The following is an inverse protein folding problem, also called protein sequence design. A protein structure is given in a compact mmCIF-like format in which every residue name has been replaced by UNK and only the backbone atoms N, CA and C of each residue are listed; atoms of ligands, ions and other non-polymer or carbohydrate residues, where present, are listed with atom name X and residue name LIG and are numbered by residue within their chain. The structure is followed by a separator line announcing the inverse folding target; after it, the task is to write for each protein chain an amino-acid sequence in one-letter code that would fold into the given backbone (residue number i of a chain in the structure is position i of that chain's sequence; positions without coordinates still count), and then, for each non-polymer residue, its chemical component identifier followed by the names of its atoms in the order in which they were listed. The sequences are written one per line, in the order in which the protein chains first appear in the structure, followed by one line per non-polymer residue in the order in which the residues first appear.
data_IF_414584718949
#
_entry.id   IF_414584718949
#
_cell.length_a   1.000
_cell.length_b   1.000
_cell.length_c   1.000
_cell.angle_alpha   90.00
_cell.angle_beta   90.00
_cell.angle_gamma   90.00
#
_symmetry.space_group_name_H-M   'P 1'
#
loop_
_entity.id
_entity.type
_entity.pdbx_description
1 polymer ?
#
# COMPACT_ATOMS: atom_id res chain seq x y z
N UNK A 1 20.77 9.93 0.28
CA UNK A 1 18.72 9.92 0.19
C UNK A 1 17.99 10.43 0.69
N UNK A 2 18.49 10.23 2.09
CA UNK A 2 17.42 10.45 3.52
C UNK A 2 17.52 12.49 3.52
N UNK A 3 18.61 12.98 2.91
CA UNK A 3 18.79 14.44 3.07
C UNK A 3 17.95 14.81 1.66
N UNK A 4 17.95 13.92 0.89
CA UNK A 4 17.07 14.74 -0.14
C UNK A 4 15.76 14.24 -0.16
N UNK A 5 14.83 13.55 0.83
CA UNK A 5 13.33 13.60 0.75
C UNK A 5 13.23 14.76 2.06
N UNK A 6 13.99 15.02 2.76
CA UNK A 6 14.00 15.81 3.98
C UNK A 6 13.98 17.49 3.22
N UNK A 7 14.71 17.26 2.17
CA UNK A 7 15.02 18.74 0.94
C UNK A 7 13.75 18.95 0.74
N UNK A 8 13.15 17.65 0.33
CA UNK A 8 11.43 17.70 -0.47
C UNK A 8 10.34 18.10 0.72
N UNK A 9 10.73 17.76 1.49
CA UNK A 9 9.63 18.17 3.13
C UNK A 9 10.62 19.32 3.03
N UNK A 10 11.31 19.79 3.42
CA UNK A 10 11.26 21.36 3.72
C UNK A 10 11.33 22.36 2.76
N UNK A 11 11.11 22.11 1.47
CA UNK A 11 10.64 23.04 0.73
C UNK A 11 8.74 22.75 0.73
N UNK A 12 8.37 21.81 0.91
CA UNK A 12 7.15 21.59 0.79
C UNK A 12 6.32 22.15 2.00
N UNK A 13 6.87 22.56 3.25
CA UNK A 13 6.55 23.13 4.46
C UNK A 13 6.73 24.44 4.37
N UNK A 14 7.46 25.56 3.87
CA UNK A 14 7.64 27.12 3.75
C UNK A 14 7.23 27.60 3.33
N UNK A 15 6.01 27.07 2.18
CA UNK A 15 5.44 28.48 1.79
C UNK A 15 3.09 28.00 1.43
N UNK A 16 3.21 26.81 1.64
CA UNK A 16 1.56 27.12 1.50
C UNK A 16 1.11 26.62 0.51
N UNK A 17 2.05 27.02 -0.63
CA UNK A 17 1.75 27.31 -2.11
C UNK A 17 2.32 26.46 -2.83
N UNK A 18 1.42 25.35 -2.95
CA UNK A 18 2.76 24.62 -4.81
C UNK A 18 3.40 25.63 -5.65
N UNK A 19 4.18 25.26 -6.01
CA UNK A 19 4.85 25.87 -6.75
C UNK A 19 4.86 24.99 -8.36
N UNK A 20 4.07 25.74 -9.00
CA UNK A 20 3.69 24.85 -10.23
C UNK A 20 4.67 24.20 -11.12
N UNK A 21 6.00 24.64 -11.47
CA UNK A 21 6.95 24.33 -12.35
C UNK A 21 7.92 24.00 -11.72
N UNK A 22 8.57 24.39 -10.69
CA UNK A 22 10.04 23.36 -10.50
C UNK A 22 9.81 22.61 -9.90
N UNK A 23 8.40 22.59 -8.74
CA UNK A 23 8.41 21.57 -8.18
C UNK A 23 7.96 20.31 -9.12
N UNK A 24 7.44 20.75 -10.48
CA UNK A 24 6.56 19.71 -11.11
C UNK A 24 8.08 19.07 -11.92
N UNK A 25 8.80 19.89 -12.36
CA UNK A 25 10.23 19.47 -13.01
C UNK A 25 11.45 18.54 -11.73
N UNK A 26 11.22 19.05 -10.87
CA UNK A 26 11.84 17.90 -10.52
C UNK A 26 11.40 16.89 -9.90
N UNK A 27 9.98 16.44 -9.68
CA UNK A 27 9.23 15.21 -9.90
C UNK A 27 9.33 14.57 -10.67
N UNK A 28 9.29 15.30 -12.19
CA UNK A 28 9.69 14.82 -13.56
C UNK A 28 10.96 13.97 -13.55
N UNK A 29 12.22 14.68 -12.73
CA UNK A 29 13.28 14.66 -13.05
C UNK A 29 13.90 13.05 -12.15
N UNK A 30 13.50 12.94 -10.80
CA UNK A 30 13.17 11.73 -10.12
C UNK A 30 12.16 10.89 -9.89
N UNK A 31 10.66 10.71 -11.01
CA UNK A 31 9.97 9.86 -11.75
C UNK A 31 11.51 8.29 -12.04
N UNK A 32 12.05 8.33 -12.28
CA UNK A 32 13.32 7.47 -12.82
C UNK A 32 13.60 6.08 -11.06
N UNK A 33 13.10 6.81 -9.96
CA UNK A 33 13.72 6.64 -8.94
C UNK A 33 11.64 6.01 -7.67
N UNK A 34 10.99 6.76 -8.11
CA UNK A 34 9.48 6.66 -7.21
C UNK A 34 8.95 6.17 -8.17
N UNK A 35 8.98 5.83 -9.44
CA UNK A 35 7.79 4.86 -10.43
C UNK A 35 8.40 3.62 -10.65
N UNK A 36 9.38 3.26 -10.06
CA UNK A 36 10.29 2.13 -10.45
C UNK A 36 10.38 0.47 -8.96
N UNK A 37 9.90 -0.35 -9.48
CA UNK A 37 10.26 -1.90 -8.45
C UNK A 37 11.73 -1.11 -7.71
N UNK A 38 11.34 -1.45 -6.59
CA UNK A 38 13.12 -1.64 -5.83
C UNK A 38 13.00 -2.89 -5.01
N UNK A 39 14.26 -3.49 -5.29
CA UNK A 39 14.48 -4.78 -4.17
C UNK A 39 15.83 -3.99 -3.24
N UNK A 40 16.29 -4.34 -2.20
CA UNK A 40 17.05 -3.70 -0.69
C UNK A 40 17.32 -5.31 -0.59
N UNK A 41 18.81 -5.57 -0.48
CA UNK A 41 19.61 -6.72 -0.14
C UNK A 41 19.67 -6.50 1.33
N UNK A 42 19.50 -7.54 1.75
CA UNK A 42 19.99 -7.78 3.43
C UNK A 42 20.59 -8.35 3.97
N UNK A 43 21.17 -8.89 4.91
CA UNK A 43 21.80 -9.87 5.45
C UNK A 43 21.78 -11.39 5.94
N UNK A 44 20.30 -11.38 6.16
CA UNK A 44 19.60 -12.57 6.53
C UNK A 44 18.91 -13.03 5.51
N UNK A 45 18.41 -14.67 5.81
CA UNK A 45 17.77 -15.28 5.07
C UNK A 45 16.43 -14.78 4.45
N UNK A 46 16.13 -13.90 5.32
CA UNK A 46 14.58 -13.31 5.43
C UNK A 46 14.31 -12.27 4.30
N UNK A 47 13.38 -12.67 3.55
CA UNK A 47 12.91 -11.21 2.54
C UNK A 47 11.11 -10.64 2.97
N UNK A 48 10.97 -9.12 2.59
CA UNK A 48 9.62 -8.78 3.02
C UNK A 48 9.19 -8.48 1.53
N UNK A 49 8.21 -8.82 1.01
CA UNK A 49 7.56 -8.35 -0.05
C UNK A 49 6.27 -7.61 0.36
N UNK A 50 7.05 -5.87 -0.14
CA UNK A 50 6.11 -4.80 0.35
C UNK A 50 5.08 -4.53 -0.83
N UNK A 51 3.80 -4.45 -1.01
CA UNK A 51 2.89 -4.30 -2.14
C UNK A 51 1.91 -2.70 -1.68
N UNK A 52 2.45 -1.62 -2.54
CA UNK A 52 1.73 -0.49 -2.59
C UNK A 52 0.25 -0.50 -2.69
N UNK A 53 -0.37 0.29 -2.41
CA UNK A 53 -1.87 0.91 -2.75
C UNK A 53 -2.31 1.85 -4.00
N UNK A 54 -3.53 1.28 -4.35
CA UNK A 54 -4.17 1.37 -5.58
C UNK A 54 -3.48 3.22 -5.73
N UNK A 55 -3.32 3.31 -7.56
CA UNK A 55 -2.81 4.35 -7.74
C UNK A 55 -1.48 4.71 -7.36
N UNK A 56 -1.34 4.49 -6.37
CA UNK A 56 0.45 4.49 -5.97
C UNK A 56 1.57 3.77 -6.41
N UNK A 57 2.65 4.09 -5.96
CA UNK A 57 4.12 3.28 -6.41
C UNK A 57 4.61 2.27 -5.42
N UNK A 58 5.49 2.04 -5.64
CA UNK A 58 6.19 1.09 -4.72
C UNK A 58 7.17 2.05 -3.58
N UNK A 59 7.50 3.59 -4.53
CA UNK A 59 8.21 4.66 -2.95
C UNK A 59 7.16 4.52 -1.66
N UNK A 60 5.97 4.69 -2.13
CA UNK A 60 4.64 4.41 -0.60
C UNK A 60 5.61 3.69 0.24
N UNK A 61 6.33 2.52 0.27
CA UNK A 61 6.99 1.23 1.00
C UNK A 61 8.47 1.91 1.08
N UNK A 62 8.96 2.89 0.39
CA UNK A 62 10.60 2.90 1.22
C UNK A 62 10.90 3.23 2.20
N UNK A 63 10.23 4.07 3.10
CA UNK A 63 10.33 4.34 4.61
C UNK A 63 10.42 3.02 5.67
N UNK A 64 9.55 1.93 5.50
CA UNK A 64 9.43 0.63 5.77
C UNK A 64 10.43 -0.51 5.75
N UNK A 65 10.50 -0.52 4.21
CA UNK A 65 11.34 -0.88 3.15
C UNK A 65 12.88 -0.68 3.82
N UNK A 66 12.92 0.54 3.76
CA UNK A 66 14.38 1.09 4.53
C UNK A 66 15.06 0.52 5.56
N UNK A 67 13.60 0.68 6.50
CA UNK A 67 13.95 0.49 8.19
C UNK A 67 14.12 -1.26 8.44
N UNK A 68 13.48 -2.25 7.72
CA UNK A 68 13.56 -3.43 7.41
C UNK A 68 14.99 -3.79 7.35
N UNK A 69 15.15 -3.26 5.98
CA UNK A 69 16.64 -3.35 5.57
C UNK A 69 17.87 -2.87 6.59
N UNK A 70 18.06 -2.11 7.10
CA UNK A 70 18.70 -1.62 8.47
C UNK A 70 18.53 -2.68 9.41
N UNK A 71 17.74 -3.52 9.10
CA UNK A 71 17.29 -5.01 10.56
C UNK A 71 18.23 -5.69 9.92
N UNK A 72 18.66 -5.93 8.66
CA UNK A 72 19.08 -7.04 7.74
C UNK A 72 18.10 -7.65 7.23
N UNK A 73 16.83 -7.51 6.80
CA UNK A 73 15.61 -8.05 6.57
C UNK A 73 16.48 -7.66 4.53
N UNK A 74 15.96 -8.40 3.64
CA UNK A 74 15.91 -8.10 2.07
C UNK A 74 14.64 -7.09 2.35
N UNK A 75 14.21 -6.67 1.25
CA UNK A 75 12.88 -5.90 0.58
C UNK A 75 12.71 -5.83 -0.42
N UNK A 76 11.49 -6.41 -1.32
CA UNK A 76 11.00 -6.49 -2.32
C UNK A 76 9.81 -5.77 -2.44
N UNK A 77 10.29 -4.59 -3.54
CA UNK A 77 8.79 -4.01 -3.95
C UNK A 77 8.33 -3.67 -5.15
N UNK A 78 7.67 -4.97 -5.73
CA UNK A 78 7.12 -4.64 -6.88
C UNK A 78 6.01 -3.24 -7.41
N UNK A 79 6.29 -3.08 -8.62
CA UNK A 79 5.50 -2.16 -9.25
C UNK A 79 4.31 -2.69 -10.00
N UNK A 80 2.56 -2.55 -9.65
CA UNK A 80 1.55 -2.61 -10.01
C UNK A 80 1.63 -2.58 -11.70
N UNK A 81 1.11 -3.61 -12.48
CA UNK A 81 0.48 -3.09 -13.76
C UNK A 81 0.30 -1.92 -13.62
N UNK A 82 0.07 -1.35 -14.66
CA UNK A 82 -0.71 -0.09 -14.81
C UNK A 82 0.00 1.18 -13.96
N UNK A 83 0.67 1.25 -12.78
CA UNK A 83 1.35 1.36 -11.73
C UNK A 83 2.36 2.72 -12.32
N UNK A 84 2.76 3.67 -11.71
CA UNK A 84 4.02 4.63 -12.15
C UNK A 84 3.79 5.02 -13.05
N UNK A 85 3.47 5.13 -13.91
CA UNK A 85 3.41 5.87 -15.81
C UNK A 85 2.50 6.64 -15.77
N UNK A 86 1.16 6.28 -16.09
CA UNK A 86 -0.11 7.41 -16.60
C UNK A 86 -1.48 6.58 -16.13
N UNK A 87 -2.16 7.33 -16.12
CA UNK A 87 -3.53 6.99 -15.55
C UNK A 87 -4.16 6.04 -16.50
N UNK A 88 -4.25 6.26 -17.65
CA UNK A 88 -4.80 5.77 -18.61
C UNK A 88 -4.46 4.18 -18.76
N UNK A 89 -2.98 3.98 -18.81
CA UNK A 89 -2.42 2.57 -18.33
C UNK A 89 -3.55 1.90 -17.41
N UNK A 90 -3.97 2.42 -16.33
CA UNK A 90 -4.73 1.47 -15.46
C UNK A 90 -5.92 1.05 -15.98
N UNK A 91 -6.60 1.58 -17.40
CA UNK A 91 -8.36 1.57 -18.15
C UNK A 91 -8.24 0.20 -18.10
N UNK A 92 -6.98 -0.52 -18.58
CA UNK A 92 -7.79 -2.05 -19.06
C UNK A 92 -6.72 -2.98 -18.51
N UNK A 93 -5.97 -2.48 -16.94
CA UNK A 93 -5.45 -3.64 -15.76
C UNK A 93 -6.60 -4.22 -15.01
N UNK A 94 -6.89 -5.16 -14.83
CA UNK A 94 -8.17 -6.43 -14.09
C UNK A 94 -7.35 -6.95 -12.74
N UNK A 95 -8.01 -6.80 -12.08
CA UNK A 95 -7.39 -7.38 -10.37
C UNK A 95 -6.68 -8.51 -10.23
N UNK A 96 -6.86 -9.18 -11.37
CA UNK A 96 -5.96 -10.64 -11.57
C UNK A 96 -4.79 -10.59 -11.83
N UNK A 97 -4.42 -9.35 -12.72
CA UNK A 97 -3.15 -8.90 -13.48
C UNK A 97 -2.22 -8.04 -12.43
N UNK A 98 -3.22 -7.74 -10.61
CA UNK A 98 -1.99 -7.19 -9.88
C UNK A 98 -1.96 -8.79 -9.23
N UNK A 99 -2.52 -9.16 -8.71
CA UNK A 99 -2.91 -10.28 -8.19
C UNK A 99 -1.35 -11.47 -9.17
N UNK A 100 -0.97 -11.24 -10.05
CA UNK A 100 -0.29 -12.11 -10.75
C UNK A 100 0.86 -11.21 -10.47
N UNK A 101 1.01 -9.93 -10.55
CA UNK A 101 2.15 -9.15 -10.28
C UNK A 101 2.92 -9.24 -9.28
N UNK A 102 1.90 -9.55 -8.10
CA UNK A 102 2.42 -9.70 -6.82
C UNK A 102 2.79 -11.51 -6.16
N UNK A 103 2.12 -12.46 -7.05
CA UNK A 103 2.44 -13.58 -6.77
C UNK A 103 4.02 -14.01 -7.38
N UNK A 104 3.75 -13.12 -8.71
CA UNK A 104 5.20 -13.47 -9.60
C UNK A 104 6.71 -12.84 -8.51
N UNK A 105 6.37 -11.39 -8.05
CA UNK A 105 7.22 -11.03 -7.30
C UNK A 105 7.64 -12.35 -5.72
N UNK A 106 6.47 -12.28 -5.05
CA UNK A 106 6.72 -13.37 -4.33
C UNK A 106 7.92 -14.51 -4.75
N UNK A 107 7.09 -15.37 -5.92
CA UNK A 107 7.52 -16.75 -6.11
C UNK A 107 9.24 -16.15 -6.34
N UNK A 108 9.41 -15.14 -6.95
CA UNK A 108 10.84 -14.57 -7.36
C UNK A 108 11.89 -14.74 -5.76
N UNK A 109 11.42 -14.32 -4.93
CA UNK A 109 12.28 -13.94 -3.89
C UNK A 109 12.16 -15.43 -2.73
N UNK A 110 11.31 -16.12 -2.93
CA UNK A 110 11.00 -17.33 -2.32
C UNK A 110 11.89 -18.50 -2.78
N UNK A 111 12.47 -18.60 -4.14
CA UNK A 111 13.81 -18.97 -4.09
C UNK A 111 15.09 -18.58 -3.72
N UNK A 112 15.50 -17.81 -3.37
CA UNK A 112 16.26 -16.84 -3.02
C UNK A 112 16.57 -16.88 -0.92
N UNK A 113 15.52 -16.30 -0.58
CA UNK A 113 15.61 -16.36 0.89
C UNK A 113 14.59 -17.65 1.57
N UNK A 114 14.78 -17.76 2.56
CA UNK A 114 14.29 -19.27 3.21
C UNK A 114 13.05 -18.79 3.85
N UNK A 115 13.10 -17.25 4.52
CA UNK A 115 11.51 -17.28 4.97
C UNK A 115 11.18 -15.66 4.42
N UNK A 116 9.94 -15.84 3.83
CA UNK A 116 9.28 -14.67 2.97
C UNK A 116 8.01 -14.23 3.24
N UNK A 117 8.01 -12.77 3.80
CA UNK A 117 6.88 -11.94 4.24
C UNK A 117 6.44 -11.41 3.26
N UNK A 118 4.91 -11.44 3.24
CA UNK A 118 4.13 -10.48 2.37
C UNK A 118 3.19 -9.25 3.02
N UNK A 119 3.69 -8.04 2.76
CA UNK A 119 2.76 -7.02 2.96
C UNK A 119 2.12 -5.81 2.25
N UNK A 120 1.40 -4.99 2.72
CA UNK A 120 0.49 -4.45 1.79
C UNK A 120 -0.01 -3.20 2.62
N UNK A 121 0.05 -2.75 1.50
CA UNK A 121 -1.10 -0.57 1.91
C UNK A 121 -2.47 -0.86 1.29
N UNK A 122 -3.49 -0.95 1.98
CA UNK A 122 -4.80 -0.82 1.35
C UNK A 122 -5.03 -1.91 0.58
N UNK A 123 -5.37 -1.74 -0.96
CA UNK A 123 -5.51 -2.66 -1.84
C UNK A 123 -4.21 -3.93 -2.03
N UNK A 124 -2.94 -2.90 -1.48
CA UNK A 124 -1.69 -3.89 -1.49
C UNK A 124 -2.10 -4.66 -0.30
N UNK A 125 -2.48 -5.12 0.52
CA UNK A 125 -2.68 -5.86 1.82
C UNK A 125 -3.94 -6.82 1.19
N UNK A 126 -4.75 -6.46 0.44
CA UNK A 126 -6.06 -7.58 -0.28
C UNK A 126 -5.16 -8.06 -1.45
N UNK A 127 -3.93 -7.66 -1.69
CA UNK A 127 -3.40 -8.78 -2.48
C UNK A 127 -2.40 -9.50 -1.98
N UNK A 128 -1.91 -9.39 -0.51
CA UNK A 128 -1.15 -9.66 -0.26
C UNK A 128 -1.89 -10.88 0.67
N UNK A 129 -3.29 -10.55 1.01
CA UNK A 129 -4.37 -11.68 1.45
C UNK A 129 -4.15 -12.68 0.09
N UNK A 130 -4.21 -12.35 -0.84
CA UNK A 130 -4.55 -13.40 -2.16
C UNK A 130 -3.31 -14.32 -2.50
N UNK A 131 -1.93 -13.76 -1.79
CA UNK A 131 -0.67 -14.08 -2.55
C UNK A 131 -0.72 -15.70 -1.16
N UNK A 132 -0.68 -15.44 0.04
CA UNK A 132 -1.17 -16.27 1.01
C UNK A 132 -1.93 -17.11 1.16
N UNK A 133 -3.46 -17.09 0.70
CA UNK A 133 -3.93 -17.98 0.36
C UNK A 133 -3.87 -18.63 -0.76
N UNK A 134 -3.12 -18.32 -1.49
CA UNK A 134 -2.58 -19.37 -2.59
C UNK A 134 -1.58 -20.11 -2.50
N UNK A 135 -0.77 -19.62 -1.41
CA UNK A 135 0.70 -19.99 -1.27
C UNK A 135 0.79 -20.51 0.32
N UNK A 136 0.60 -21.60 0.65
CA UNK A 136 0.96 -21.64 2.29
C UNK A 136 2.30 -21.67 3.11
N UNK A 137 3.17 -21.37 2.66
CA UNK A 137 4.45 -21.49 2.61
C UNK A 137 5.14 -20.33 2.73
N UNK A 138 4.17 -18.88 2.74
CA UNK A 138 4.45 -17.53 2.97
C UNK A 138 4.36 -17.65 4.62
N UNK A 139 5.27 -17.03 4.81
CA UNK A 139 5.75 -17.41 6.76
C UNK A 139 5.20 -15.87 7.05
N UNK A 140 4.62 -15.28 7.14
CA UNK A 140 3.70 -14.41 7.30
C UNK A 140 2.92 -13.09 6.91
N UNK A 141 2.57 -11.91 7.47
CA UNK A 141 1.21 -10.89 6.94
C UNK A 141 1.70 -10.02 7.40
N UNK A 142 1.77 -9.10 6.71
CA UNK A 142 1.80 -7.51 7.45
C UNK A 142 0.94 -6.76 6.75
N UNK A 143 -0.59 -6.10 6.93
CA UNK A 143 -1.91 -5.47 6.86
C UNK A 143 -1.77 -4.36 6.87
N UNK A 144 -1.64 -3.35 5.88
CA UNK A 144 -1.84 -2.01 6.77
C UNK A 144 -2.80 -1.19 5.99
N UNK A 145 -3.71 -0.43 6.68
CA UNK A 145 -4.78 0.44 5.92
C UNK A 145 -5.99 -1.03 5.40
N UNK A 146 -5.57 -2.46 5.13
CA UNK A 146 -6.21 -3.19 4.88
C UNK A 146 -7.73 -2.79 4.53
N UNK A 147 -8.39 -2.94 3.36
CA UNK A 147 -9.74 -2.87 3.93
C UNK A 147 -10.42 -4.01 3.93
N UNK A 148 -11.46 -3.99 4.37
CA UNK A 148 -12.69 -5.20 4.58
C UNK A 148 -14.04 -4.79 3.95
N UNK A 149 -14.13 -3.60 4.31
CA UNK A 149 -15.05 -2.55 4.18
C UNK A 149 -14.46 -0.78 3.95
N UNK A 150 -15.04 -0.21 2.72
CA UNK A 150 -14.47 1.30 2.77
C UNK A 150 -15.85 2.24 3.11
N UNK A 151 -15.32 3.42 3.77
CA UNK A 151 -16.18 4.08 4.17
C UNK A 151 -17.07 4.33 2.68
N UNK A 152 -18.75 4.66 3.09
CA UNK A 152 -19.52 4.95 2.07
C UNK A 152 -19.76 4.07 1.00
N UNK A 153 -19.19 2.62 0.87
CA UNK A 153 -19.02 2.01 -0.38
C UNK A 153 -19.88 1.91 -1.29
N UNK A 154 -21.49 1.42 -1.08
CA UNK A 154 -22.12 1.32 -1.99
C UNK A 154 -22.68 2.64 -2.57
N UNK A 155 -22.72 3.37 -1.55
CA UNK A 155 -23.23 5.07 -2.64
C UNK A 155 -22.18 5.58 -3.50
N UNK A 156 -20.81 5.11 -2.92
CA UNK A 156 -19.84 5.72 -4.00
C UNK A 156 -19.85 4.32 -5.14
N UNK A 157 -19.98 2.93 -4.96
CA UNK A 157 -20.31 2.21 -6.03
C UNK A 157 -21.29 2.46 -7.39
N UNK A 158 -22.63 3.03 -6.63
CA UNK A 158 -23.59 3.71 -7.23
C UNK A 158 -23.45 4.56 -8.03
N UNK A 159 -22.27 6.06 -7.72
CA UNK A 159 -22.33 7.17 -7.95
C UNK A 159 -21.41 6.95 -9.13
N UNK A 160 -20.05 6.02 -9.03
CA UNK A 160 -19.32 5.58 -9.92
C UNK A 160 -20.07 4.94 -11.48
N UNK A 161 -20.66 3.82 -11.50
CA UNK A 161 -21.34 3.46 -12.73
C UNK A 161 -22.21 4.16 -12.90
N UNK A 162 -23.00 5.48 -12.46
CA UNK A 162 -23.62 6.72 -12.80
C UNK A 162 -22.69 7.33 -14.08
N UNK A 163 -21.75 8.10 -13.38
CA UNK A 163 -20.70 8.88 -13.59
C UNK A 163 -20.06 7.97 -14.81
N UNK A 164 -20.06 6.74 -14.90
CA UNK A 164 -18.98 5.79 -15.77
C UNK A 164 -19.42 5.54 -17.31
N UNK A 165 -21.32 6.37 -17.24
CA UNK A 165 -22.05 6.66 -18.27
C UNK A 165 -21.40 7.90 -19.42
N UNK A 166 -20.68 9.10 -18.53
CA UNK A 166 -20.75 10.07 -19.04
C UNK A 166 -19.40 10.41 -19.21
N UNK A 167 -18.42 10.05 -18.44
CA UNK A 167 -17.15 10.75 -18.01
C UNK A 167 -16.61 9.23 -17.69
N UNK A 168 -15.02 8.71 -18.44
CA UNK A 168 -14.17 7.62 -17.99
C UNK A 168 -13.43 8.13 -16.48
N UNK A 169 -13.00 9.11 -16.13
CA UNK A 169 -12.14 9.40 -15.25
C UNK A 169 -12.59 10.82 -14.24
N UNK A 170 -12.46 10.31 -12.92
CA UNK A 170 -12.51 11.10 -11.71
C UNK A 170 -11.25 11.56 -11.16
N UNK A 171 -11.51 12.54 -10.96
CA UNK A 171 -10.28 13.17 -10.07
C UNK A 171 -9.88 12.80 -8.29
N UNK A 172 -9.23 12.98 -7.79
CA UNK A 172 -9.40 12.37 -6.37
C UNK A 172 -9.14 13.83 -6.03
N UNK A 173 -10.23 14.03 -4.73
CA UNK A 173 -10.37 14.90 -4.06
C UNK A 173 -9.65 14.27 -2.62
N UNK A 174 -9.05 15.31 -1.88
CA UNK A 174 -8.29 15.28 -0.80
C UNK A 174 -8.93 16.53 0.15
N UNK A 175 -9.48 16.35 1.02
CA UNK A 175 -9.98 17.41 2.10
C UNK A 175 -9.05 17.62 2.81
N UNK A 176 -8.90 19.02 2.57
CA UNK A 176 -7.84 20.05 3.42
C UNK A 176 -7.85 20.02 5.46
N UNK A 177 -9.10 19.85 5.41
CA UNK A 177 -9.64 19.52 6.84
C UNK A 177 -9.25 18.36 7.15
N UNK A 178 -8.71 17.59 6.46
CA UNK A 178 -8.62 15.75 6.96
C UNK A 178 -6.85 15.67 7.05
N UNK A 179 -6.07 16.57 6.32
CA UNK A 179 -4.77 16.64 6.16
C UNK A 179 -4.25 18.04 5.58
N UNK A 180 -3.99 18.68 6.65
CA UNK A 180 -3.36 20.06 6.00
C UNK A 180 -2.13 19.87 5.38
N UNK A 181 -1.45 19.10 5.42
CA UNK A 181 -0.30 18.54 4.36
C UNK A 181 -0.41 17.65 3.20
N UNK A 182 -0.35 17.71 2.10
CA UNK A 182 0.17 16.68 1.51
C UNK A 182 0.96 15.26 1.91
N UNK A 183 0.48 14.38 2.18
CA UNK A 183 1.21 13.25 2.59
C UNK A 183 2.43 12.61 1.02
N UNK A 184 3.20 12.46 1.20
CA UNK A 184 4.13 11.73 -0.20
C UNK A 184 3.35 10.55 -0.96
N UNK A 185 2.68 9.99 -0.32
CA UNK A 185 1.41 9.08 -0.69
C UNK A 185 0.75 9.84 -1.77
N UNK A 186 0.27 10.74 -1.17
CA UNK A 186 -0.99 11.66 -1.70
C UNK A 186 0.22 12.25 -3.32
N UNK A 187 1.44 12.65 -3.45
CA UNK A 187 2.18 13.36 -4.29
C UNK A 187 2.73 12.13 -5.33
N UNK A 188 2.75 11.27 -4.83
CA UNK A 188 3.34 9.84 -6.29
C UNK A 188 2.29 9.34 -6.59
N UNK A 189 0.72 9.63 -6.20
CA UNK A 189 -0.15 8.68 -6.64
C UNK A 189 -0.90 9.59 -7.56
N UNK A 190 -1.43 8.60 -8.27
CA UNK A 190 -2.30 9.66 -9.64
C UNK A 190 -3.34 10.56 -9.01
N UNK A 191 -3.18 11.93 -9.60
CA UNK A 191 -4.40 12.59 -9.21
C UNK A 191 -6.12 12.54 -10.14
N UNK A 192 -5.83 11.74 -10.75
CA UNK A 192 -7.24 11.32 -11.21
C UNK A 192 -7.02 9.70 -11.82
N UNK A 193 -7.88 9.12 -12.25
CA UNK A 193 -7.93 7.94 -12.12
C UNK A 193 -9.19 7.13 -13.23
N UNK A 194 -8.89 6.06 -14.15
CA UNK A 194 -9.90 5.61 -14.83
C UNK A 194 -10.66 4.66 -13.82
N UNK A 195 -12.20 5.45 -13.77
CA UNK A 195 -13.32 4.87 -13.28
C UNK A 195 -13.57 3.22 -13.03
N UNK A 196 -13.23 2.74 -14.37
CA UNK A 196 -13.36 0.86 -14.44
C UNK A 196 -11.97 0.46 -13.58
N UNK A 197 -11.02 1.38 -13.34
CA UNK A 197 -9.59 0.80 -12.11
C UNK A 197 -10.30 0.79 -10.87
N UNK A 198 -11.33 1.65 -10.72
CA UNK A 198 -11.26 1.57 -9.09
C UNK A 198 -12.94 0.37 -8.82
N UNK A 199 -13.28 -0.37 -10.24
CA UNK A 199 -14.32 -1.63 -9.91
C UNK A 199 -13.26 -2.55 -9.93
N UNK A 200 -12.31 -2.43 -10.63
CA UNK A 200 -11.46 -3.52 -10.32
C UNK A 200 -10.26 -3.85 -8.50
N UNK A 201 -10.55 -2.58 -8.32
CA UNK A 201 -9.81 -2.39 -6.53
C UNK A 201 -11.00 -2.74 -5.83
N UNK A 202 -12.14 -2.45 -6.13
CA UNK A 202 -13.09 -3.11 -5.72
C UNK A 202 -12.92 -4.71 -5.20
N UNK A 203 -12.81 -5.28 -6.49
CA UNK A 203 -13.13 -6.72 -6.96
C UNK A 203 -11.89 -7.49 -6.11
N UNK A 204 -10.92 -6.52 -5.92
CA UNK A 204 -9.59 -6.98 -5.18
C UNK A 204 -10.08 -7.51 -4.06
N UNK A 205 -10.93 -6.10 -2.73
CA UNK A 205 -11.14 -6.32 -1.79
C UNK A 205 -12.37 -7.35 -1.45
N UNK A 206 -12.94 -7.40 -2.60
CA UNK A 206 -14.48 -8.80 -2.60
C UNK A 206 -14.03 -9.98 -2.53
N UNK A 207 -12.94 -9.88 -3.42
CA UNK A 207 -12.60 -11.38 -3.68
C UNK A 207 -11.72 -12.16 -1.93
N UNK A 208 -10.59 -11.09 -2.07
CA UNK A 208 -10.16 -11.40 -0.56
C UNK A 208 -10.90 -11.80 1.08
N UNK A 209 -12.30 -11.17 0.91
CA UNK A 209 -13.08 -11.62 1.86
C UNK A 209 -12.76 -13.39 1.53
N UNK A 210 -13.06 -13.60 0.74
CA UNK A 210 -13.65 -15.52 0.01
C UNK A 210 -12.70 -16.03 0.56
N UNK A 211 -11.32 -15.55 0.51
CA UNK A 211 -10.09 -16.44 1.32
C UNK A 211 -9.59 -16.24 2.80
N UNK A 212 -10.21 -15.29 3.47
CA UNK A 212 -9.99 -14.82 4.94
C UNK A 212 -9.37 -16.37 5.98
N UNK A 213 -10.55 -16.86 5.93
CA UNK A 213 -10.84 -18.39 6.17
C UNK A 213 -9.57 -19.51 5.95
N UNK A 214 -8.84 -19.22 4.86
CA UNK A 214 -7.77 -19.93 4.52
C UNK A 214 -6.44 -19.44 4.88
N UNK A 215 -6.04 -18.18 5.87
CA UNK A 215 -5.23 -17.91 5.96
C UNK A 215 -4.63 -18.05 7.64
N UNK A 216 -3.68 -18.88 7.82
CA UNK A 216 -3.16 -19.57 8.68
C UNK A 216 -1.91 -18.76 8.93
N UNK A 217 -1.23 -17.92 7.92
CA UNK A 217 -0.07 -17.24 8.75
C UNK A 217 0.10 -16.12 9.88
N UNK A 218 1.32 -16.31 10.91
CA UNK A 218 1.54 -14.97 11.55
C UNK A 218 0.95 -13.71 10.12
N UNK A 219 0.13 -12.96 11.38
CA UNK A 219 -0.31 -11.89 10.51
C UNK A 219 -0.33 -10.75 11.72
N UNK A 220 0.09 -9.67 11.34
CA UNK A 220 -0.12 -7.90 12.04
C UNK A 220 -0.70 -7.18 11.36
N UNK A 221 -1.56 -6.65 11.76
CA UNK A 221 -2.66 -6.14 11.66
C UNK A 221 -2.48 -4.39 11.52
N UNK A 222 -2.27 -3.28 10.64
CA UNK A 222 -2.25 -1.92 11.60
C UNK A 222 -3.20 -0.91 10.50
N UNK A 223 -3.91 -0.62 11.85
CA UNK A 223 -5.38 0.59 10.90
C UNK A 223 -4.95 1.57 11.64
N UNK A 224 -4.96 2.81 10.57
CA UNK A 224 -4.72 4.57 11.52
C UNK A 224 -6.50 4.39 12.22
N UNK A 225 -6.42 5.63 12.89
CA UNK A 225 -7.78 5.69 13.97
C UNK A 225 -8.84 6.56 12.72
N UNK A 226 -8.10 7.60 12.38
CA UNK A 226 -8.58 7.91 11.01
C UNK A 226 -8.43 7.97 10.01
N UNK A 227 -8.49 7.28 9.11
CA UNK A 227 -8.55 6.71 8.07
C UNK A 227 -10.06 6.83 7.67
N UNK A 228 -10.19 8.00 6.88
CA UNK A 228 -10.98 8.93 5.59
C UNK A 228 -11.26 7.52 4.88
N UNK A 229 -11.03 6.46 4.29
CA UNK A 229 -10.68 5.42 3.23
C UNK A 229 -11.83 4.37 3.52
N UNK A 230 -10.68 3.69 4.80
CA UNK A 230 -11.15 2.31 5.28
C UNK A 230 -12.07 2.49 6.39
N UNK A 231 -13.11 1.82 6.65
CA UNK A 231 -13.96 1.62 7.81
C UNK A 231 -12.91 1.31 8.93
N UNK A 232 -13.34 1.95 9.92
CA UNK A 232 -12.41 1.56 11.03
C UNK A 232 -12.62 -0.65 11.47
N UNK A 233 -14.20 -0.72 11.27
CA UNK A 233 -14.52 -2.08 11.55
C UNK A 233 -13.49 -2.56 11.01
N UNK A 234 -12.78 -2.87 9.85
CA UNK A 234 -12.27 -3.66 8.39
C UNK A 234 -10.90 -4.21 9.71
N UNK A 235 -9.95 -3.77 10.49
CA UNK A 235 -9.30 -4.16 11.06
C UNK A 235 -9.75 -5.33 12.23
N UNK A 236 -10.86 -5.27 12.38
CA UNK A 236 -11.27 -6.13 13.49
C UNK A 236 -12.19 -7.23 12.64
N UNK A 237 -13.03 -6.94 11.45
CA UNK A 237 -13.85 -8.04 10.65
C UNK A 237 -12.51 -8.64 10.25
N UNK A 238 -11.10 -8.31 9.58
CA UNK A 238 -9.99 -8.96 9.27
C UNK A 238 -9.77 -10.30 10.08
N UNK A 239 -9.44 -9.35 11.13
CA UNK A 239 -8.77 -10.19 12.46
C UNK A 239 -9.96 -11.40 12.83
N UNK A 240 -11.12 -11.36 13.09
CA UNK A 240 -12.14 -12.22 13.52
C UNK A 240 -12.33 -13.02 12.80
N UNK A 241 -11.88 -12.71 11.31
CA UNK A 241 -12.17 -14.24 10.11
C UNK A 241 -11.20 -14.84 9.89
N UNK A 242 -9.79 -14.24 9.67
CA UNK A 242 -8.70 -14.87 9.31
C UNK A 242 -8.20 -16.55 10.57
N UNK A 243 -8.08 -17.55 9.92
CA UNK A 243 -7.93 -18.93 10.53
C UNK A 243 -6.58 -18.71 11.21
N UNK A 244 -5.72 -17.68 10.98
CA UNK A 244 -4.38 -17.21 11.76
C UNK A 244 -4.40 -17.78 13.70
N UNK A 245 -3.67 -18.39 14.24
CA UNK A 245 -3.44 -18.42 15.59
C UNK A 245 -2.86 -17.58 16.07
N UNK A 246 -1.88 -16.69 15.10
CA UNK A 246 -0.76 -16.25 15.84
C UNK A 246 -1.19 -14.45 15.02
N UNK A 247 -2.07 -13.75 15.58
CA UNK A 247 -2.73 -12.77 15.12
C UNK A 247 -2.53 -11.11 15.91
N UNK A 248 -1.96 -10.54 15.55
CA UNK A 248 -1.97 -9.47 16.13
C UNK A 248 -2.40 -8.02 15.36
N UNK A 249 -2.83 -7.22 16.48
CA UNK A 249 -3.30 -6.10 15.43
C UNK A 249 -2.83 -4.40 16.30
N UNK A 250 -2.79 -3.17 15.75
CA UNK A 250 -2.35 -2.25 16.08
C UNK A 250 -3.30 -1.15 15.47
N UNK A 251 -4.10 -0.05 16.50
CA UNK A 251 -4.50 0.92 16.03
C UNK A 251 -3.36 2.02 16.36
N UNK A 252 -3.50 3.56 15.62
CA UNK A 252 -2.33 4.17 15.40
C UNK A 252 -3.65 5.59 15.58
N UNK A 253 -2.93 5.89 16.43
CA UNK A 253 -3.78 7.19 17.24
C UNK A 253 -3.27 8.06 16.09
N UNK A 254 -4.34 8.90 16.02
CA UNK A 254 -4.19 10.93 15.45
C UNK A 254 -3.93 10.45 13.37
N UNK A 255 -3.75 8.86 13.33
CA UNK A 255 -3.08 8.52 12.03
C UNK A 255 -4.17 8.97 10.93
N UNK A 256 -3.61 8.90 9.72
CA UNK A 256 -4.64 9.17 8.57
C UNK A 256 -4.54 7.89 7.31
N UNK A 257 -5.01 7.54 6.73
CA UNK A 257 -4.94 6.90 5.40
C UNK A 257 -3.40 6.58 5.05
N UNK A 258 -3.04 7.41 4.78
CA UNK A 258 -1.49 7.68 3.98
C UNK A 258 -0.46 7.17 5.41
N UNK A 259 -0.40 7.27 6.26
CA UNK A 259 0.65 7.52 7.89
C UNK A 259 1.95 6.59 6.82
N UNK A 260 2.10 6.36 5.69
CA UNK A 260 3.63 5.52 5.51
C UNK A 260 4.31 6.85 5.34
N UNK A 261 3.69 7.66 4.89
CA UNK A 261 4.99 8.60 4.24
C UNK A 261 5.52 9.86 5.02
N UNK A 262 5.01 9.84 6.12
CA UNK A 262 5.32 11.13 6.69
C UNK A 262 6.73 11.15 7.71
N UNK A 263 7.42 9.69 7.96
CA UNK A 263 8.07 9.42 9.21
C UNK A 263 7.21 9.68 10.97
N UNK A 264 5.96 10.30 10.90
CA UNK A 264 5.63 10.47 12.48
C UNK A 264 5.44 9.00 12.78
N UNK A 265 5.40 8.31 12.53
CA UNK A 265 4.80 6.90 12.94
C UNK A 265 5.99 5.98 13.23
N UNK A 266 7.30 6.36 13.03
CA UNK A 266 8.44 5.22 13.66
C UNK A 266 8.07 4.17 13.88
N UNK A 267 7.78 4.37 14.92
CA UNK A 267 7.31 3.66 16.59
C UNK A 267 6.41 2.26 15.67
N UNK A 268 5.69 2.45 14.35
CA UNK A 268 4.96 1.56 13.71
C UNK A 268 5.90 0.34 13.22
N UNK A 269 6.80 0.94 12.10
CA UNK A 269 7.65 0.50 11.28
C UNK A 269 8.13 -0.80 13.00
N UNK A 270 9.06 0.04 13.73
CA UNK A 270 9.81 -0.70 15.10
C UNK A 270 8.92 -2.48 15.28
N UNK A 271 7.98 -1.83 15.55
CA UNK A 271 6.14 -3.08 15.87
C UNK A 271 6.69 -3.81 14.10
N UNK A 272 6.45 -3.74 12.75
CA UNK A 272 6.86 -4.26 11.60
C UNK A 272 7.75 -5.34 11.99
N UNK A 273 9.42 -4.51 12.07
CA UNK A 273 10.67 -5.26 12.28
C UNK A 273 10.36 -6.45 13.67
N UNK A 274 9.47 -5.69 14.66
CA UNK A 274 9.69 -6.64 15.84
C UNK A 274 8.49 -8.04 15.71
N UNK A 275 7.93 -7.62 15.00
CA UNK A 275 6.94 -9.15 14.35
C UNK A 275 7.58 -10.04 13.26
N UNK A 276 8.79 -9.56 12.54
CA UNK A 276 8.94 -10.00 11.51
C UNK A 276 10.61 -11.29 12.26
N UNK A 277 10.80 -10.61 13.49
CA UNK A 277 11.69 -10.96 14.39
C UNK A 277 11.39 -11.90 14.88
N UNK A 278 10.02 -12.20 15.04
CA UNK A 278 9.23 -13.06 16.42
C UNK A 278 8.91 -14.25 15.90
N UNK A 279 8.55 -14.06 14.25
CA UNK A 279 7.96 -15.27 13.54
C UNK A 279 9.03 -15.69 12.62
#
# INVERSE_FOLDING_TARGET
MEQYVQKLHSLTIKRGRILPNEMVNRYYADLNIINKPFHLKGTSDTCVVLVHGWTSTPYEMRVLGSQLNVEGFAVDAPLLSGHGTRPEHLEHVTWEQWEKDVEKAYKRVKKQYKKVYVGGMSMGGNLALHVAANNADVDGLILMSTPYTMKHEKVGLCAARVMNKFTSYKKKYYPRVLNPQPSITQLISYQQYPINSAFEAFDVIKQSHQKLQQITQPTFLIQPERDHLVSRSSIYDIYGRIASEKKEMRVIQKASHNFMGNGEHSDVFDSVVDFVKQN
#
